data_IF_630284653813
#
_entry.id   IF_630284653813
#
_cell.length_a   1.000
_cell.length_b   1.000
_cell.length_c   1.000
_cell.angle_alpha   90.00
_cell.angle_beta   90.00
_cell.angle_gamma   90.00
#
_symmetry.space_group_name_H-M   'P 1'
#
loop_
_entity.id
_entity.type
_entity.pdbx_description
1 polymer ?
#
# COMPACT_ATOMS: atom_id res chain seq x y z
N UNK A 1 -15.40 37.64 -20.35
CA UNK A 1 -16.30 36.63 -20.09
C UNK A 1 -16.36 35.29 -20.70
N UNK A 2 -16.23 35.51 -22.04
CA UNK A 2 -15.93 34.51 -23.21
C UNK A 2 -14.92 33.59 -22.88
N UNK A 3 -13.49 34.14 -22.78
CA UNK A 3 -12.48 33.28 -22.56
C UNK A 3 -12.18 32.45 -20.72
N UNK A 4 -13.15 33.40 -20.05
CA UNK A 4 -13.22 32.87 -19.12
C UNK A 4 -13.79 31.55 -18.86
N UNK A 5 -14.94 31.68 -19.73
CA UNK A 5 -15.88 30.62 -19.48
C UNK A 5 -14.94 29.47 -20.19
N UNK A 6 -14.03 29.41 -21.53
CA UNK A 6 -13.43 28.65 -21.99
C UNK A 6 -12.10 27.51 -21.15
N UNK A 7 -11.51 29.20 -20.29
CA UNK A 7 -10.52 28.39 -19.52
C UNK A 7 -11.04 27.76 -18.22
N UNK A 8 -12.01 27.54 -17.97
CA UNK A 8 -13.07 26.89 -16.86
C UNK A 8 -13.67 25.90 -17.31
N UNK A 9 -13.95 25.62 -18.43
CA UNK A 9 -14.42 24.23 -19.66
C UNK A 9 -12.86 23.44 -19.68
N UNK A 10 -12.32 24.45 -20.34
CA UNK A 10 -10.49 23.58 -19.99
C UNK A 10 -10.25 22.42 -18.68
N UNK A 11 -10.32 23.40 -17.75
CA UNK A 11 -9.86 23.03 -16.02
C UNK A 11 -10.74 21.70 -15.93
N UNK A 12 -12.08 21.81 -16.11
CA UNK A 12 -12.86 20.95 -16.14
C UNK A 12 -12.27 19.33 -16.74
N UNK A 13 -12.22 19.69 -17.86
CA UNK A 13 -11.47 18.47 -18.62
C UNK A 13 -10.55 18.10 -18.42
N UNK A 14 -9.22 18.52 -17.75
CA UNK A 14 -8.45 18.30 -17.41
C UNK A 14 -7.89 17.97 -15.81
N UNK A 15 -9.42 17.78 -15.20
CA UNK A 15 -9.17 17.04 -13.94
C UNK A 15 -8.66 15.80 -13.67
N UNK A 16 -7.61 15.24 -12.79
CA UNK A 16 -7.23 14.09 -12.53
C UNK A 16 -8.39 13.43 -11.56
N UNK A 17 -8.72 12.02 -12.08
CA UNK A 17 -9.68 11.13 -11.21
C UNK A 17 -9.09 10.62 -9.91
N UNK A 18 -9.26 11.35 -8.69
CA UNK A 18 -8.57 10.17 -7.37
C UNK A 18 -9.10 8.82 -7.57
N UNK A 19 -8.77 7.48 -7.30
CA UNK A 19 -8.27 6.39 -7.19
C UNK A 19 -8.00 5.70 -8.04
N UNK A 20 -8.28 6.44 -9.49
CA UNK A 20 -7.53 6.03 -10.84
C UNK A 20 -6.38 6.74 -11.41
N UNK A 21 -6.34 8.02 -11.50
CA UNK A 21 -4.68 9.15 -11.36
C UNK A 21 -3.57 8.93 -10.37
N UNK A 22 -2.95 9.50 -10.66
CA UNK A 22 -1.56 10.00 -9.56
C UNK A 22 -1.81 11.08 -9.21
N UNK A 23 -2.65 11.39 -8.12
CA UNK A 23 -2.66 12.80 -7.43
C UNK A 23 -1.77 13.31 -6.60
N UNK A 24 -0.90 12.58 -5.99
CA UNK A 24 -0.26 12.73 -5.03
C UNK A 24 1.41 12.44 -5.26
N UNK A 25 1.82 13.75 -5.27
CA UNK A 25 3.18 13.55 -5.21
C UNK A 25 4.04 12.24 -4.39
N UNK A 26 4.02 12.68 -3.31
CA UNK A 26 4.79 11.86 -1.98
C UNK A 26 4.14 10.91 -1.24
N UNK A 27 4.53 9.52 -0.89
CA UNK A 27 4.31 8.55 -0.42
C UNK A 27 4.93 8.98 1.28
N UNK A 28 4.26 8.57 2.55
CA UNK A 28 4.80 8.52 3.25
C UNK A 28 4.52 6.93 3.56
N UNK A 29 5.99 6.24 3.72
CA UNK A 29 6.53 5.03 4.24
C UNK A 29 6.01 4.56 6.01
N UNK A 30 5.47 3.84 6.55
CA UNK A 30 5.90 3.60 7.95
C UNK A 30 5.98 1.77 7.59
N UNK A 31 7.27 1.81 8.14
CA UNK A 31 7.98 0.12 8.21
C UNK A 31 7.58 -0.46 9.63
N UNK A 32 7.66 -2.02 9.55
CA UNK A 32 7.55 -2.84 10.80
C UNK A 32 6.16 -2.83 11.74
N UNK A 33 5.19 -2.44 11.01
CA UNK A 33 4.32 -2.10 12.20
C UNK A 33 3.21 -3.32 12.25
N UNK A 34 3.55 -3.76 13.62
CA UNK A 34 3.15 -4.84 14.00
C UNK A 34 1.82 -5.49 14.41
N UNK A 35 1.14 -6.33 13.61
CA UNK A 35 -0.51 -6.27 13.77
C UNK A 35 -1.07 -7.26 14.26
N UNK A 36 -0.06 -8.60 14.62
CA UNK A 36 -0.56 -9.93 14.72
C UNK A 36 0.61 -10.08 15.33
N UNK A 37 0.52 -11.38 16.04
CA UNK A 37 1.56 -12.50 16.29
C UNK A 37 1.02 -14.02 16.12
N UNK A 38 1.57 -14.92 15.59
CA UNK A 38 1.36 -16.24 15.01
C UNK A 38 2.10 -16.85 15.31
N UNK A 39 2.22 -18.91 15.60
CA UNK A 39 3.25 -19.92 15.75
C UNK A 39 4.06 -19.98 14.31
N UNK A 40 5.07 -19.93 14.47
CA UNK A 40 5.46 -20.10 13.09
C UNK A 40 6.34 -21.68 13.00
N UNK A 41 7.08 -22.19 11.97
CA UNK A 41 8.70 -23.23 12.45
C UNK A 41 9.57 -22.64 12.24
N UNK A 42 10.41 -23.09 12.77
CA UNK A 42 11.82 -22.97 13.31
C UNK A 42 12.60 -23.37 12.26
N UNK A 43 11.60 -24.49 11.60
CA UNK A 43 12.86 -25.19 10.66
C UNK A 43 12.03 -25.79 9.70
N UNK A 44 12.58 -25.93 8.51
CA UNK A 44 11.87 -26.89 7.42
C UNK A 44 10.42 -27.73 7.68
N UNK A 45 9.23 -27.28 7.11
CA UNK A 45 8.52 -28.15 6.90
C UNK A 45 8.62 -29.72 6.94
N UNK A 46 8.80 -30.12 7.88
CA UNK A 46 9.36 -32.10 8.99
C UNK A 46 8.06 -32.44 10.04
N UNK A 47 7.70 -31.25 10.53
CA UNK A 47 6.79 -31.59 12.10
C UNK A 47 6.33 -30.64 12.18
N UNK A 48 4.79 -29.77 12.77
CA UNK A 48 4.36 -28.97 13.11
C UNK A 48 4.06 -28.98 14.99
N UNK A 49 4.52 -29.87 15.27
CA UNK A 49 4.56 -29.86 16.59
C UNK A 49 5.75 -29.21 17.82
N UNK A 50 6.53 -28.08 17.26
CA UNK A 50 7.62 -27.23 17.85
C UNK A 50 7.38 -25.65 16.64
N UNK A 51 6.67 -25.04 17.42
CA UNK A 51 6.58 -23.46 16.65
C UNK A 51 7.04 -22.52 17.77
N UNK A 52 7.19 -21.66 17.29
CA UNK A 52 7.30 -20.02 18.40
C UNK A 52 6.79 -18.75 17.51
N UNK A 53 6.14 -18.36 18.48
CA UNK A 53 5.69 -17.34 18.34
C UNK A 53 6.44 -16.54 17.82
N UNK A 54 6.43 -15.73 16.23
CA UNK A 54 6.80 -14.76 16.19
C UNK A 54 5.64 -12.81 15.76
N UNK A 55 6.16 -11.89 15.78
CA UNK A 55 5.10 -10.98 15.28
C UNK A 55 4.94 -11.32 13.90
N UNK A 56 4.24 -10.71 13.12
CA UNK A 56 3.64 -10.15 12.21
C UNK A 56 3.36 -8.57 11.90
N UNK A 57 4.42 -8.31 10.79
CA UNK A 57 4.45 -7.20 10.61
C UNK A 57 4.03 -6.44 9.10
N UNK A 58 3.96 -4.87 8.98
CA UNK A 58 3.37 -4.47 7.60
C UNK A 58 4.02 -3.07 7.71
N UNK A 59 4.52 -3.16 6.55
CA UNK A 59 4.40 -1.82 5.48
C UNK A 59 3.08 -0.69 5.60
N UNK A 60 3.36 0.49 5.55
CA UNK A 60 2.11 1.21 5.31
C UNK A 60 2.34 2.19 4.55
N UNK A 61 1.49 2.37 3.36
CA UNK A 61 2.46 3.11 2.31
C UNK A 61 0.73 4.02 2.21
N UNK A 62 1.19 5.60 2.65
CA UNK A 62 -0.13 6.20 2.26
C UNK A 62 0.12 7.97 1.57
N UNK A 63 -1.02 8.47 1.13
CA UNK A 63 -0.31 9.98 0.64
C UNK A 63 -0.30 10.63 1.17
N UNK A 64 0.93 11.74 1.22
CA UNK A 64 1.10 12.63 2.09
C UNK A 64 0.37 13.82 1.67
N UNK A 65 -0.14 14.80 2.90
CA UNK A 65 -1.31 15.86 2.59
C UNK A 65 -2.39 15.75 2.35
N UNK A 66 -3.08 14.33 2.21
CA UNK A 66 -4.23 13.44 1.95
C UNK A 66 -5.29 14.34 2.59
N UNK A 67 -6.32 14.77 2.66
CA UNK A 67 -7.64 15.13 3.93
C UNK A 67 -8.49 14.43 4.26
N UNK A 68 -8.99 13.54 3.33
CA UNK A 68 -9.78 12.28 3.53
C UNK A 68 -9.29 11.83 4.98
N UNK A 69 -9.93 11.58 5.68
CA UNK A 69 -10.45 10.78 6.93
C UNK A 69 -10.22 9.43 6.33
N UNK A 70 -11.47 8.78 5.33
CA UNK A 70 -11.39 7.32 5.42
C UNK A 70 -11.45 7.11 4.25
N UNK A 71 -10.38 6.27 3.98
CA UNK A 71 -9.82 5.95 2.64
C UNK A 71 -9.69 4.49 2.25
N UNK A 72 -9.89 3.84 1.07
CA UNK A 72 -10.07 2.47 0.68
C UNK A 72 -8.38 2.13 1.21
N UNK A 73 -8.74 0.72 1.35
CA UNK A 73 -6.92 0.21 1.71
C UNK A 73 -7.32 -0.89 0.68
N UNK A 74 -5.95 -0.95 -0.01
CA UNK A 74 -5.34 -2.52 -0.32
C UNK A 74 -4.66 -2.80 0.35
N UNK A 75 -4.60 -4.13 0.51
CA UNK A 75 -3.68 -5.05 1.40
C UNK A 75 -3.00 -6.08 0.27
N UNK A 76 -1.43 -5.66 -0.19
CA UNK A 76 -0.61 -6.46 -0.59
C UNK A 76 0.14 -7.81 -0.02
N UNK A 77 -0.14 -9.02 -0.73
CA UNK A 77 0.48 -10.18 -0.03
C UNK A 77 1.60 -10.78 -1.17
N UNK A 78 2.65 -10.30 -0.48
CA UNK A 78 4.19 -11.00 -1.20
C UNK A 78 4.16 -12.14 -1.75
N UNK A 79 4.34 -12.40 -3.40
CA UNK A 79 4.93 -13.67 -3.71
C UNK A 79 5.53 -14.47 -3.00
N UNK A 80 5.78 -15.84 -3.68
CA UNK A 80 6.74 -17.22 -2.74
C UNK A 80 6.08 -18.44 -1.72
N UNK A 81 4.39 -18.53 -1.87
CA UNK A 81 3.55 -19.32 -2.03
C UNK A 81 3.54 -19.33 -0.22
N UNK A 82 3.61 -18.29 0.63
CA UNK A 82 3.68 -18.46 1.97
C UNK A 82 4.92 -19.14 2.69
N UNK A 83 5.82 -19.46 1.79
CA UNK A 83 6.92 -20.06 2.26
C UNK A 83 8.31 -19.25 2.22
N UNK A 84 8.27 -18.17 1.16
CA UNK A 84 9.64 -17.32 1.17
C UNK A 84 9.11 -15.86 0.22
N UNK A 85 9.87 -14.66 0.65
CA UNK A 85 9.42 -13.44 0.44
C UNK A 85 9.58 -12.84 1.54
N UNK A 86 9.18 -11.53 1.00
CA UNK A 86 9.43 -10.36 1.95
C UNK A 86 8.49 -9.50 1.47
N UNK A 87 7.95 -8.01 2.47
CA UNK A 87 6.89 -6.73 1.77
C UNK A 87 7.98 -6.07 1.03
N UNK A 88 9.25 -5.94 1.31
CA UNK A 88 10.16 -4.98 0.25
C UNK A 88 10.79 -5.57 -1.09
N UNK A 89 10.01 -6.40 -1.28
CA UNK A 89 10.10 -6.78 -2.86
C UNK A 89 9.57 -5.37 -3.61
N UNK A 90 10.57 -5.45 -4.72
CA UNK A 90 10.55 -4.43 -5.92
C UNK A 90 8.96 -4.27 -6.52
N UNK A 91 8.56 -5.32 -6.90
CA UNK A 91 7.03 -5.18 -7.40
C UNK A 91 5.80 -4.77 -6.57
N UNK A 92 6.13 -5.33 -5.02
CA UNK A 92 5.25 -4.66 -4.20
C UNK A 92 5.49 -3.88 -3.57
N UNK A 93 6.68 -2.95 -3.51
CA UNK A 93 6.52 -1.61 -3.09
C UNK A 93 6.62 -0.97 -4.38
N UNK A 94 6.27 -1.46 -5.72
CA UNK A 94 6.04 -0.23 -6.66
C UNK A 94 4.47 -0.30 -6.75
N UNK A 95 3.72 -1.25 -6.19
CA UNK A 95 2.57 -1.35 -6.40
C UNK A 95 1.68 -0.32 -4.96
N UNK A 96 2.48 -0.91 -4.06
CA UNK A 96 2.26 0.24 -3.34
C UNK A 96 2.30 1.50 -3.00
N UNK A 97 3.78 1.90 -3.65
CA UNK A 97 3.62 3.29 -4.15
C UNK A 97 2.21 3.72 -4.60
N UNK A 98 2.30 3.51 -6.24
CA UNK A 98 1.48 3.75 -7.37
C UNK A 98 -0.37 3.81 -6.31
N UNK A 99 -0.56 2.71 -5.41
CA UNK A 99 -1.84 2.62 -5.04
C UNK A 99 -1.44 3.63 -4.04
N UNK A 100 -0.60 4.14 -3.40
CA UNK A 100 -0.98 5.07 -2.23
C UNK A 100 -0.92 6.88 -3.28
N UNK A 101 -0.26 6.87 -4.10
CA UNK A 101 -0.17 8.07 -5.05
C UNK A 101 -1.43 8.17 -5.82
N UNK A 102 -2.49 7.12 -5.55
CA UNK A 102 -3.80 7.43 -6.34
C UNK A 102 -4.88 7.38 -4.77
N UNK A 103 -4.28 7.77 -4.26
CA UNK A 103 -4.92 8.61 -2.81
C UNK A 103 -5.49 6.81 -1.64
N UNK A 104 -5.35 5.46 -1.90
CA UNK A 104 -5.59 4.37 -1.25
C UNK A 104 -4.43 4.60 -0.01
N UNK A 105 -4.75 3.94 1.08
CA UNK A 105 -3.68 3.47 1.80
C UNK A 105 -3.38 1.83 1.31
N UNK A 106 -2.58 2.06 1.16
CA UNK A 106 -1.52 0.00 0.87
C UNK A 106 -0.70 -0.40 1.80
N UNK A 107 -1.18 -1.90 2.38
CA UNK A 107 -0.50 -2.53 3.53
C UNK A 107 -0.04 -3.70 2.67
N UNK A 108 1.48 -3.77 2.80
CA UNK A 108 1.96 -4.59 2.18
C UNK A 108 2.33 -5.48 3.08
N UNK A 109 1.83 -6.82 3.40
CA UNK A 109 2.34 -7.29 5.20
C UNK A 109 3.25 -8.70 4.57
N UNK A 110 4.21 -8.61 5.62
CA UNK A 110 5.69 -9.63 5.53
C UNK A 110 5.07 -10.90 6.12
#
# INVERSE_FOLDING_TARGET
>A
MRLMLLLLVLSILSADVRYLDEVFESVQKIEDVVYGNAPDLPFWFWVESNTVDIDLDMDIYQPEGDTLANRPVIIFVHTGAFFSGHNELDDVVDLSISAAKRGYVAVSIS
#
